data_IF_287733789803
#
_entry.id   IF_287733789803
#
_cell.length_a   1.000
_cell.length_b   1.000
_cell.length_c   1.000
_cell.angle_alpha   90.00
_cell.angle_beta   90.00
_cell.angle_gamma   90.00
#
_symmetry.space_group_name_H-M   'P 1'
#
loop_
_entity.id
_entity.type
_entity.pdbx_description
1 polymer ?
#
# COMPACT_ATOMS: atom_id res chain seq x y z
N UNK A 1 -108.87 -13.09 -43.50
CA UNK A 1 -109.76 -13.84 -43.08
C UNK A 1 -109.97 -14.79 -43.09
N UNK A 2 -110.39 -15.45 -41.68
CA UNK A 2 -110.57 -16.59 -41.22
C UNK A 2 -111.88 -17.70 -42.00
N UNK A 3 -112.06 -19.41 -42.11
CA UNK A 3 -112.07 -19.41 -41.05
C UNK A 3 -111.32 -21.51 -41.25
N UNK A 4 -111.50 -21.96 -40.04
CA UNK A 4 -111.75 -23.04 -39.59
C UNK A 4 -111.86 -24.55 -40.85
N UNK A 5 -111.06 -25.94 -40.25
CA UNK A 5 -112.38 -26.99 -40.06
C UNK A 5 -111.23 -27.77 -39.79
N UNK A 6 -111.74 -29.30 -38.63
CA UNK A 6 -111.26 -30.06 -38.00
C UNK A 6 -111.87 -31.57 -38.72
N UNK A 7 -111.59 -32.25 -38.30
CA UNK A 7 -112.02 -34.05 -38.42
C UNK A 7 -110.98 -35.14 -39.42
N UNK A 8 -110.31 -36.20 -39.18
CA UNK A 8 -110.89 -37.41 -37.94
C UNK A 8 -111.88 -38.30 -39.10
N UNK A 9 -111.18 -39.56 -38.84
CA UNK A 9 -111.88 -41.09 -39.69
C UNK A 9 -111.00 -41.70 -40.60
N UNK A 10 -109.55 -42.78 -40.27
CA UNK A 10 -110.13 -44.13 -39.54
C UNK A 10 -110.70 -44.75 -40.28
N UNK A 11 -109.77 -46.05 -40.77
CA UNK A 11 -110.18 -47.16 -41.36
C UNK A 11 -109.50 -47.98 -42.64
N UNK A 12 -108.31 -49.50 -42.20
CA UNK A 12 -108.08 -49.99 -43.22
C UNK A 12 -107.13 -51.08 -43.13
N UNK A 13 -107.01 -51.66 -41.73
CA UNK A 13 -106.24 -52.71 -41.78
C UNK A 13 -106.00 -54.06 -42.80
N UNK A 14 -105.08 -54.33 -42.95
CA UNK A 14 -104.54 -56.02 -42.82
C UNK A 14 -103.43 -55.99 -43.85
N UNK A 15 -102.56 -57.42 -43.01
CA UNK A 15 -101.47 -57.37 -43.53
C UNK A 15 -100.10 -57.31 -42.80
N UNK A 16 -99.50 -57.19 -41.46
CA UNK A 16 -98.13 -57.67 -41.07
C UNK A 16 -97.97 -59.13 -42.25
N UNK A 17 -96.76 -59.29 -42.10
CA UNK A 17 -96.10 -60.66 -41.26
C UNK A 17 -94.91 -59.87 -40.52
N UNK A 18 -95.04 -60.67 -39.45
CA UNK A 18 -93.95 -60.38 -38.34
C UNK A 18 -93.14 -61.78 -38.76
N UNK A 19 -91.95 -61.85 -37.95
CA UNK A 19 -90.56 -62.95 -38.08
C UNK A 19 -90.20 -63.04 -39.91
N UNK A 20 -88.59 -62.99 -39.52
CA UNK A 20 -87.73 -63.80 -38.68
C UNK A 20 -86.33 -62.75 -38.27
N UNK A 21 -85.92 -62.94 -37.31
CA UNK A 21 -84.79 -62.54 -36.62
C UNK A 21 -83.95 -63.79 -37.49
N UNK A 22 -82.39 -63.09 -38.64
CA UNK A 22 -82.01 -63.74 -38.26
C UNK A 22 -80.39 -63.02 -38.31
N UNK A 23 -79.35 -63.55 -37.95
CA UNK A 23 -78.26 -62.60 -37.26
C UNK A 23 -77.46 -63.09 -37.72
N UNK A 24 -77.22 -62.00 -38.72
CA UNK A 24 -76.14 -61.92 -39.45
C UNK A 24 -75.23 -60.90 -39.25
N UNK A 25 -73.66 -60.84 -39.10
CA UNK A 25 -72.74 -59.54 -38.99
C UNK A 25 -73.08 -58.63 -40.10
N UNK A 26 -73.92 -57.24 -39.36
CA UNK A 26 -73.70 -55.98 -40.24
C UNK A 26 -72.61 -55.43 -41.02
N UNK A 27 -71.59 -55.56 -41.13
CA UNK A 27 -69.72 -55.20 -41.43
C UNK A 27 -70.19 -53.92 -41.66
N UNK A 28 -71.30 -52.97 -41.79
CA UNK A 28 -71.44 -51.56 -41.41
C UNK A 28 -71.33 -51.34 -39.80
N UNK A 29 -71.65 -51.97 -39.11
CA UNK A 29 -71.84 -52.11 -37.91
C UNK A 29 -70.08 -52.06 -37.18
N UNK A 30 -69.71 -53.09 -37.47
CA UNK A 30 -67.81 -53.49 -37.43
C UNK A 30 -67.29 -52.47 -37.74
N UNK A 31 -67.56 -52.17 -39.29
CA UNK A 31 -66.99 -50.58 -39.62
C UNK A 31 -66.88 -49.79 -39.14
N UNK A 32 -68.13 -49.25 -37.69
CA UNK A 32 -68.68 -47.96 -37.29
C UNK A 32 -67.60 -48.12 -36.10
N UNK A 33 -68.02 -49.22 -35.36
CA UNK A 33 -67.64 -49.25 -34.12
C UNK A 33 -66.01 -49.21 -33.92
N UNK A 34 -65.36 -49.92 -35.11
CA UNK A 34 -63.53 -49.80 -35.64
C UNK A 34 -63.50 -48.61 -35.68
N UNK A 35 -64.27 -47.58 -36.81
CA UNK A 35 -63.96 -46.14 -36.42
C UNK A 35 -64.02 -45.07 -35.14
N UNK A 36 -65.08 -45.70 -34.38
CA UNK A 36 -65.56 -45.21 -32.67
C UNK A 36 -63.86 -45.55 -32.41
N UNK A 37 -63.88 -46.77 -32.07
CA UNK A 37 -62.17 -47.14 -31.49
C UNK A 37 -60.90 -46.42 -32.09
N UNK A 38 -60.95 -45.77 -33.17
CA UNK A 38 -59.97 -45.29 -33.64
C UNK A 38 -60.18 -43.88 -33.35
N UNK A 39 -61.60 -43.42 -33.30
CA UNK A 39 -61.75 -41.53 -32.87
C UNK A 39 -61.61 -41.76 -31.48
N UNK A 40 -61.41 -42.64 -30.68
CA UNK A 40 -61.08 -42.57 -29.34
C UNK A 40 -59.48 -42.49 -29.07
N UNK A 41 -58.69 -43.16 -29.56
CA UNK A 41 -57.30 -43.61 -29.94
C UNK A 41 -56.98 -42.30 -29.97
N UNK A 42 -57.54 -41.44 -30.92
CA UNK A 42 -56.98 -40.38 -31.58
C UNK A 42 -57.28 -39.36 -30.51
N UNK A 43 -58.85 -39.12 -29.75
CA UNK A 43 -58.82 -37.82 -28.78
C UNK A 43 -57.95 -38.62 -27.55
N UNK A 44 -57.70 -39.78 -27.38
CA UNK A 44 -56.72 -39.91 -26.10
C UNK A 44 -55.22 -39.61 -26.57
N UNK A 45 -54.51 -39.66 -27.51
CA UNK A 45 -53.03 -39.29 -28.30
C UNK A 45 -52.92 -37.89 -28.25
N UNK A 46 -54.62 -37.17 -28.61
CA UNK A 46 -54.49 -35.78 -28.60
C UNK A 46 -54.60 -34.89 -27.13
N UNK A 47 -55.22 -35.87 -26.54
CA UNK A 47 -55.09 -35.40 -25.01
C UNK A 47 -53.76 -35.66 -24.52
N UNK A 48 -53.24 -36.53 -24.32
CA UNK A 48 -51.43 -37.03 -23.85
C UNK A 48 -50.68 -36.25 -24.63
N UNK A 49 -50.78 -35.57 -26.20
CA UNK A 49 -50.04 -34.79 -26.50
C UNK A 49 -50.31 -33.45 -25.84
N UNK A 50 -51.60 -33.31 -25.90
CA UNK A 50 -51.89 -31.76 -24.87
C UNK A 50 -51.50 -31.59 -23.78
N UNK A 51 -51.30 -32.83 -23.19
CA UNK A 51 -50.72 -32.66 -21.66
C UNK A 51 -49.37 -32.41 -21.62
N UNK A 52 -48.22 -33.51 -22.51
CA UNK A 52 -47.13 -33.44 -22.81
C UNK A 52 -46.47 -31.95 -23.24
N UNK A 53 -47.48 -31.56 -23.99
CA UNK A 53 -46.98 -29.98 -24.71
C UNK A 53 -47.05 -28.93 -23.47
N UNK A 54 -47.90 -29.26 -22.62
CA UNK A 54 -48.31 -28.17 -21.50
C UNK A 54 -46.93 -28.70 -20.71
N UNK A 55 -46.85 -29.69 -20.20
CA UNK A 55 -45.90 -29.91 -19.68
C UNK A 55 -44.02 -29.35 -19.45
N UNK A 56 -44.16 -29.68 -21.36
CA UNK A 56 -42.85 -29.32 -22.05
C UNK A 56 -43.02 -27.99 -21.32
N UNK A 57 -43.93 -27.13 -22.00
CA UNK A 57 -44.51 -25.37 -22.29
C UNK A 57 -44.03 -24.94 -20.44
N UNK A 58 -44.32 -25.67 -19.73
CA UNK A 58 -43.99 -25.53 -18.18
C UNK A 58 -42.65 -25.79 -18.08
N UNK A 59 -41.59 -26.33 -18.09
CA UNK A 59 -40.23 -26.84 -17.68
C UNK A 59 -39.52 -25.92 -18.69
N UNK A 60 -39.65 -25.84 -19.60
CA UNK A 60 -38.97 -24.80 -20.35
C UNK A 60 -39.36 -23.13 -19.72
N UNK A 61 -40.18 -22.60 -19.45
CA UNK A 61 -40.71 -21.94 -18.75
C UNK A 61 -40.22 -21.46 -17.49
N UNK A 62 -39.75 -22.27 -16.92
CA UNK A 62 -39.18 -22.55 -15.42
C UNK A 62 -37.51 -22.92 -15.76
N UNK A 63 -37.04 -23.79 -16.62
CA UNK A 63 -35.39 -23.49 -17.16
C UNK A 63 -34.73 -22.09 -17.87
N UNK A 64 -36.08 -21.66 -18.75
CA UNK A 64 -35.42 -20.18 -19.03
C UNK A 64 -35.29 -18.97 -18.60
N UNK A 65 -36.53 -18.58 -17.12
CA UNK A 65 -36.14 -18.39 -15.94
C UNK A 65 -34.93 -18.33 -15.03
N UNK A 66 -34.52 -19.92 -14.86
CA UNK A 66 -33.49 -19.87 -14.05
C UNK A 66 -31.98 -19.61 -14.61
N UNK A 67 -32.07 -19.76 -16.12
CA UNK A 67 -31.09 -19.97 -16.94
C UNK A 67 -30.99 -17.72 -17.05
N UNK A 68 -32.34 -17.24 -17.30
CA UNK A 68 -31.91 -15.59 -17.02
C UNK A 68 -31.70 -15.29 -15.38
N UNK A 69 -32.45 -15.80 -14.41
CA UNK A 69 -31.73 -15.33 -13.10
C UNK A 69 -29.93 -15.76 -13.14
N UNK A 70 -29.81 -16.92 -13.09
CA UNK A 70 -28.50 -17.46 -12.70
C UNK A 70 -27.49 -16.62 -13.92
N UNK A 71 -28.13 -16.01 -14.96
CA UNK A 71 -27.33 -15.11 -16.22
C UNK A 71 -26.98 -13.75 -15.58
N UNK A 72 -28.04 -13.43 -14.74
CA UNK A 72 -28.34 -12.03 -14.16
C UNK A 72 -27.12 -12.15 -12.69
N UNK A 73 -27.33 -12.90 -12.39
CA UNK A 73 -26.29 -13.58 -10.81
C UNK A 73 -24.71 -13.14 -11.64
N UNK A 74 -24.39 -14.29 -12.79
CA UNK A 74 -23.40 -14.83 -13.01
C UNK A 74 -22.73 -12.73 -13.79
N UNK A 75 -23.46 -11.93 -14.20
CA UNK A 75 -23.38 -10.76 -14.07
C UNK A 75 -22.77 -9.67 -13.87
N UNK A 76 -24.08 -9.86 -12.69
CA UNK A 76 -23.31 -8.93 -11.63
C UNK A 76 -21.65 -9.38 -10.92
N UNK A 77 -22.05 -10.81 -10.46
CA UNK A 77 -20.43 -11.38 -10.13
C UNK A 77 -19.13 -10.64 -10.95
N UNK A 78 -19.21 -11.15 -12.16
CA UNK A 78 -18.38 -10.98 -12.60
C UNK A 78 -17.97 -9.22 -12.56
N UNK A 79 -18.90 -8.25 -12.97
CA UNK A 79 -18.81 -6.76 -12.35
C UNK A 79 -18.22 -6.55 -11.58
N UNK A 80 -18.78 -7.04 -10.55
CA UNK A 80 -18.20 -6.82 -9.37
C UNK A 80 -16.57 -7.55 -8.99
N UNK A 81 -16.55 -8.41 -9.16
CA UNK A 81 -15.17 -8.93 -9.20
C UNK A 81 -14.18 -8.18 -10.18
N UNK A 82 -14.47 -7.83 -11.72
CA UNK A 82 -13.94 -6.76 -12.05
C UNK A 82 -13.28 -5.40 -11.28
N UNK A 83 -14.69 -4.72 -10.75
CA UNK A 83 -14.45 -3.89 -10.14
C UNK A 83 -13.52 -3.94 -8.85
N UNK A 84 -13.95 -4.66 -8.17
CA UNK A 84 -12.89 -5.20 -7.25
C UNK A 84 -11.26 -5.10 -7.76
N UNK A 85 -11.14 -5.67 -8.85
CA UNK A 85 -9.66 -6.61 -9.35
C UNK A 85 -8.77 -5.00 -9.64
N UNK A 86 -9.63 -4.30 -10.59
CA UNK A 86 -9.17 -2.62 -10.75
C UNK A 86 -9.11 -2.16 -9.60
N UNK A 87 -10.06 -2.17 -8.25
CA UNK A 87 -9.42 -1.16 -7.31
C UNK A 87 -8.26 -1.87 -6.17
N UNK A 88 -7.95 -3.24 -6.35
CA UNK A 88 -6.60 -3.80 -5.77
C UNK A 88 -5.54 -3.45 -6.41
N UNK A 89 -5.55 -3.54 -7.81
CA UNK A 89 -4.93 -2.66 -8.57
C UNK A 89 -4.49 -1.61 -8.70
N UNK A 90 -5.02 -0.36 -8.53
CA UNK A 90 -4.69 0.22 -8.43
C UNK A 90 -4.36 0.92 -7.07
N UNK A 91 -4.80 0.00 -6.04
CA UNK A 91 -4.11 0.22 -4.14
C UNK A 91 -2.41 -0.49 -4.89
N UNK A 92 -2.25 -1.69 -5.46
CA UNK A 92 -0.77 -2.13 -5.50
C UNK A 92 0.00 -0.79 -5.63
N UNK A 93 -0.94 -0.16 -7.50
CA UNK A 93 0.51 0.70 -7.69
C UNK A 93 0.77 1.71 -7.16
N UNK A 94 -0.64 2.43 -6.38
CA UNK A 94 -0.19 3.54 -5.41
C UNK A 94 0.94 2.61 -4.39
N UNK A 95 0.83 1.59 -3.54
CA UNK A 95 1.24 1.31 -2.71
C UNK A 95 2.87 0.97 -3.21
N UNK A 96 2.81 0.92 -4.86
CA UNK A 96 4.17 0.45 -5.00
C UNK A 96 4.98 1.85 -5.24
N UNK A 97 4.12 3.02 -5.43
CA UNK A 97 4.63 3.97 -6.01
C UNK A 97 5.39 4.59 -4.03
N UNK A 98 3.75 4.48 -3.38
CA UNK A 98 4.68 4.90 -1.78
C UNK A 98 5.83 4.24 -1.56
N UNK A 99 6.20 2.88 -1.58
CA UNK A 99 7.27 1.90 -1.13
C UNK A 99 8.72 2.62 -2.12
N UNK A 100 8.26 3.13 -3.22
CA UNK A 100 9.37 3.31 -3.70
C UNK A 100 10.16 5.15 -3.40
N UNK A 101 9.23 5.74 -3.14
CA UNK A 101 9.22 6.98 -2.53
C UNK A 101 10.17 7.15 -0.95
N UNK A 102 8.97 6.06 -0.41
CA UNK A 102 9.76 5.79 1.29
C UNK A 102 11.20 5.72 1.38
N UNK A 103 11.44 4.55 0.38
CA UNK A 103 12.84 4.18 0.11
C UNK A 103 13.28 4.75 -0.08
N UNK A 104 13.83 5.52 -1.18
CA UNK A 104 14.30 7.19 -1.60
C UNK A 104 14.63 7.86 -0.87
N UNK A 105 13.57 8.58 0.09
CA UNK A 105 13.26 9.14 1.33
C UNK A 105 14.63 8.49 2.48
N UNK A 106 14.37 7.45 2.74
CA UNK A 106 14.96 6.94 3.69
C UNK A 106 16.75 6.60 3.48
N UNK A 107 16.87 6.06 1.95
CA UNK A 107 18.19 6.12 1.43
C UNK A 107 18.94 7.89 1.59
N UNK A 108 18.04 8.95 0.87
CA UNK A 108 18.73 10.22 1.35
C UNK A 108 18.98 10.78 2.74
N UNK A 109 18.06 10.29 3.96
CA UNK A 109 18.19 10.69 5.46
C UNK A 109 19.50 9.50 6.08
N UNK A 110 19.78 8.40 5.31
CA UNK A 110 20.62 7.66 5.57
C UNK A 110 22.41 8.56 5.27
N UNK A 111 21.98 9.48 3.85
CA UNK A 111 23.45 9.63 3.63
C UNK A 111 23.24 11.28 4.27
N UNK A 112 21.97 12.08 4.37
CA UNK A 112 22.51 12.79 5.22
C UNK A 112 22.68 12.56 6.68
N UNK A 113 22.64 11.94 7.51
CA UNK A 113 23.05 11.42 8.88
C UNK A 113 24.31 11.01 8.61
N UNK A 114 25.24 10.09 7.61
CA UNK A 114 26.25 9.90 8.02
C UNK A 114 27.23 11.29 7.49
N UNK A 115 26.95 12.17 6.39
CA UNK A 115 27.43 13.24 6.62
C UNK A 115 27.40 14.14 7.61
N UNK A 116 26.43 14.15 8.42
CA UNK A 116 26.33 15.33 9.31
C UNK A 116 27.16 14.80 10.35
N UNK A 117 26.97 13.21 10.75
CA UNK A 117 27.92 12.91 11.76
C UNK A 117 29.29 12.70 11.58
N UNK A 118 30.12 12.99 10.20
CA UNK A 118 30.91 12.79 9.87
C UNK A 118 31.83 14.08 10.38
N UNK A 119 30.32 14.81 9.08
CA UNK A 119 31.16 17.00 10.05
C UNK A 119 31.22 17.38 11.66
N UNK A 120 30.19 16.32 12.01
CA UNK A 120 29.85 16.72 13.35
C UNK A 120 31.73 16.54 14.36
N UNK A 121 32.58 14.78 13.75
CA UNK A 121 32.88 14.28 14.09
C UNK A 121 34.47 15.48 14.09
N UNK A 122 34.47 15.64 12.48
CA UNK A 122 35.66 16.95 12.44
C UNK A 122 35.32 17.97 13.27
N UNK A 123 34.07 18.60 13.29
CA UNK A 123 34.05 19.83 14.41
C UNK A 123 34.70 19.59 15.51
N UNK A 124 34.01 18.72 16.28
CA UNK A 124 34.44 18.00 17.95
C UNK A 124 36.17 17.72 17.42
N UNK A 125 36.89 17.37 16.89
CA UNK A 125 38.14 17.23 16.51
C UNK A 125 38.55 18.68 16.38
N UNK A 126 38.23 19.35 15.27
CA UNK A 126 39.16 20.76 15.03
C UNK A 126 38.56 21.88 16.82
N UNK A 127 37.43 21.51 17.40
CA UNK A 127 37.12 22.13 18.65
C UNK A 127 38.13 21.79 19.77
N UNK A 128 38.76 20.17 19.84
CA UNK A 128 39.82 19.40 20.99
C UNK A 128 41.11 20.39 20.37
N UNK A 129 41.39 20.27 19.08
CA UNK A 129 42.89 20.96 18.64
C UNK A 129 42.69 22.65 18.95
N UNK A 130 41.80 23.02 18.69
CA UNK A 130 41.75 24.54 18.86
C UNK A 130 41.54 24.53 20.60
N UNK A 131 40.98 23.77 21.67
CA UNK A 131 41.10 24.03 23.06
C UNK A 131 42.68 24.02 23.68
N UNK A 132 43.17 22.97 23.08
CA UNK A 132 44.23 22.62 23.62
C UNK A 132 45.39 23.80 22.86
N UNK A 133 45.30 24.31 21.96
CA UNK A 133 45.93 25.27 21.06
C UNK A 133 45.98 26.54 21.91
N UNK A 134 44.63 26.78 22.45
CA UNK A 134 44.74 28.04 23.39
C UNK A 134 45.11 28.10 24.87
N UNK A 135 44.43 26.64 25.49
CA UNK A 135 45.50 25.98 26.71
C UNK A 135 46.94 26.15 26.26
N UNK A 136 47.53 25.34 25.99
CA UNK A 136 48.97 26.18 25.59
C UNK A 136 49.60 27.83 24.78
N UNK A 137 48.92 28.25 24.58
CA UNK A 137 49.11 29.96 24.61
C UNK A 137 48.67 30.77 26.12
N UNK A 138 47.44 30.01 26.52
CA UNK A 138 47.49 30.46 27.93
C UNK A 138 48.76 30.57 29.08
N UNK A 139 49.21 29.10 28.92
CA UNK A 139 50.40 28.49 29.67
C UNK A 139 51.88 29.15 29.17
N UNK A 140 51.78 29.25 28.28
CA UNK A 140 52.71 30.52 27.70
C UNK A 140 52.99 31.75 28.00
N UNK A 141 51.53 32.05 28.09
CA UNK A 141 51.59 33.51 28.15
C UNK A 141 52.03 34.22 29.77
N UNK A 142 51.44 33.34 30.69
CA UNK A 142 51.64 33.09 31.94
C UNK A 142 52.98 33.17 32.45
N UNK A 143 54.08 31.72 31.92
CA UNK A 143 55.27 31.56 32.00
C UNK A 143 56.27 32.90 31.47
N UNK A 144 55.48 33.52 30.34
CA UNK A 144 56.22 34.70 29.81
C UNK A 144 56.63 36.11 31.28
N UNK A 145 54.75 36.07 31.28
CA UNK A 145 55.18 36.90 32.45
C UNK A 145 55.56 36.84 33.60
N UNK A 146 55.32 35.48 33.80
CA UNK A 146 56.22 35.10 35.14
C UNK A 146 57.51 35.70 35.40
N UNK A 147 58.03 34.84 33.94
CA UNK A 147 59.66 35.81 33.60
C UNK A 147 60.23 37.11 33.71
N UNK A 148 59.02 37.65 32.91
CA UNK A 148 58.80 39.40 33.07
C UNK A 148 59.18 39.88 34.14
N UNK A 149 58.18 39.59 35.41
CA UNK A 149 58.70 39.95 36.34
C UNK A 149 59.48 39.79 37.05
N UNK A 150 60.13 38.39 37.25
CA UNK A 150 61.24 38.22 37.62
C UNK A 150 62.51 39.23 37.56
N UNK A 151 62.45 39.26 36.31
CA UNK A 151 63.51 39.96 35.16
C UNK A 151 63.30 41.85 36.09
N UNK A 152 62.01 42.47 36.23
CA UNK A 152 62.11 43.53 36.59
C UNK A 152 62.49 43.74 38.09
N UNK A 153 61.74 42.42 39.21
CA UNK A 153 62.50 42.13 40.32
C UNK A 153 64.06 42.55 40.63
N UNK A 154 64.45 41.58 39.72
CA UNK A 154 66.22 41.30 39.85
C UNK A 154 66.94 43.39 39.59
N UNK A 155 66.35 43.46 38.40
CA UNK A 155 66.61 45.41 37.98
C UNK A 155 66.57 45.69 39.05
N UNK A 156 64.96 46.32 39.59
CA UNK A 156 64.64 46.67 40.79
C UNK A 156 65.76 46.67 42.27
N UNK A 157 66.08 45.44 42.34
CA UNK A 157 67.38 45.16 43.45
C UNK A 157 68.70 45.23 42.76
N UNK A 158 68.80 45.51 41.39
CA UNK A 158 70.28 45.94 41.15
C UNK A 158 69.97 47.65 41.36
N UNK A 159 68.85 48.05 41.29
CA UNK A 159 68.63 49.88 40.92
C UNK A 159 69.37 49.96 42.32
N UNK A 160 68.80 49.89 43.77
CA UNK A 160 69.06 49.70 45.16
C UNK A 160 70.34 49.64 45.27
N UNK A 161 71.22 48.50 45.07
CA UNK A 161 72.62 48.40 45.04
C UNK A 161 73.59 48.93 44.45
N UNK A 162 73.18 49.17 43.05
CA UNK A 162 73.65 49.67 42.10
C UNK A 162 74.74 51.01 41.32
N UNK A 163 74.06 51.72 42.34
CA UNK A 163 74.27 53.43 42.20
C UNK A 163 75.77 53.67 42.84
N UNK A 164 76.07 52.74 43.77
CA UNK A 164 77.42 52.51 44.75
C UNK A 164 78.34 51.88 43.95
N UNK A 165 78.01 51.36 43.56
CA UNK A 165 79.18 50.03 43.07
C UNK A 165 78.78 49.90 41.14
N UNK A 166 78.52 50.36 40.58
CA UNK A 166 78.52 50.71 38.68
C UNK A 166 80.00 51.27 38.30
N UNK A 167 80.74 52.00 38.95
CA UNK A 167 82.40 52.68 38.79
C UNK A 167 83.13 51.88 39.20
N UNK A 168 83.52 50.69 39.04
CA UNK A 168 84.69 50.00 39.45
C UNK A 168 86.01 49.54 38.50
N UNK A 169 86.37 50.48 38.14
CA UNK A 169 87.43 50.19 36.98
C UNK A 169 88.37 49.01 36.60
N UNK A 170 88.56 48.33 37.92
CA UNK A 170 89.61 47.29 38.41
C UNK A 170 88.92 45.50 37.80
N UNK A 171 88.56 45.56 38.36
CA UNK A 171 88.20 43.90 38.17
C UNK A 171 87.12 43.26 37.24
N UNK A 172 86.15 44.31 36.55
CA UNK A 172 85.19 43.83 35.85
C UNK A 172 83.89 42.84 35.71
N UNK A 173 84.22 41.85 37.34
CA UNK A 173 83.62 41.40 37.80
C UNK A 173 82.06 41.49 37.08
N UNK A 174 81.43 42.76 37.93
CA UNK A 174 80.30 43.27 37.52
C UNK A 174 79.84 42.80 36.35
N UNK A 175 80.45 43.50 35.28
CA UNK A 175 80.45 43.25 33.78
C UNK A 175 79.69 41.91 33.29
N UNK A 176 81.09 40.83 33.45
CA UNK A 176 80.43 39.52 33.61
C UNK A 176 79.42 39.30 34.04
N UNK A 177 79.06 39.68 35.67
CA UNK A 177 77.99 39.16 36.08
C UNK A 177 76.37 39.65 35.35
N UNK A 178 76.68 40.90 34.67
CA UNK A 178 75.63 41.52 33.91
C UNK A 178 75.50 40.45 32.75
N UNK A 179 76.85 39.90 31.89
CA UNK A 179 76.36 39.39 30.58
C UNK A 179 75.70 37.98 31.03
N UNK A 180 76.50 37.02 31.67
CA UNK A 180 75.88 35.83 32.58
C UNK A 180 74.00 36.14 32.73
N UNK A 181 74.03 37.03 32.99
CA UNK A 181 72.30 37.53 33.62
C UNK A 181 71.58 37.45 32.42
N UNK A 182 72.16 38.17 31.22
CA UNK A 182 71.28 38.12 30.40
C UNK A 182 71.40 37.51 29.32
N UNK A 183 72.55 36.49 29.36
CA UNK A 183 72.17 34.98 28.71
C UNK A 183 71.43 34.30 29.44
N UNK A 184 71.73 34.01 30.93
CA UNK A 184 70.81 33.03 31.67
C UNK A 184 69.28 33.13 31.38
N UNK A 185 68.77 34.58 31.11
CA UNK A 185 66.97 34.97 30.98
C UNK A 185 66.86 34.54 29.29
N UNK A 186 67.86 34.71 28.29
CA UNK A 186 67.78 34.09 26.80
C UNK A 186 67.50 32.63 26.59
N UNK A 187 68.85 32.13 27.62
CA UNK A 187 68.37 30.76 27.54
C UNK A 187 67.45 30.16 27.97
N UNK A 188 66.55 30.70 29.14
CA UNK A 188 64.99 30.45 29.92
C UNK A 188 63.98 31.53 28.85
N UNK A 189 63.95 32.42 27.68
CA UNK A 189 63.43 32.69 26.87
C UNK A 189 63.32 31.69 25.45
N UNK A 190 64.48 31.46 25.49
CA UNK A 190 64.76 30.38 24.11
C UNK A 190 64.17 28.78 24.22
N UNK A 191 64.37 28.46 25.81
CA UNK A 191 63.71 26.83 26.39
C UNK A 191 62.38 27.15 25.65
N UNK A 192 61.88 28.22 26.34
CA UNK A 192 60.19 28.62 25.90
C UNK A 192 59.43 28.56 24.36
N UNK A 193 60.29 29.34 23.64
CA UNK A 193 60.26 28.69 22.22
C UNK A 193 60.65 27.16 21.51
N UNK A 194 61.18 26.58 22.14
CA UNK A 194 61.67 25.43 21.69
C UNK A 194 60.33 24.59 22.41
N UNK A 195 59.77 24.93 23.51
CA UNK A 195 58.99 23.48 23.45
C UNK A 195 57.54 24.26 22.70
N UNK A 196 57.34 23.49 21.93
CA UNK A 196 56.36 23.26 20.58
C UNK A 196 55.57 21.93 20.74
#
# INVERSE_FOLDING_TARGET
>A
MRPLVALLALAGALALPAFAADKKNDPAKEQARRMQQMQRKFEQEKSQLTQEKAELEEKFKEASGELEETRKQATRKTSALEKQLAATRNEKEALGSKLAETEQRLAALTEQQRNTEAERKRLETLAAEQKKSLADCAARNEKLHEQGVELLERYEQKGCFSAALQGEPFTGLKRVAIENFVEDNRERLDEQKLQR
#
